data_IF_704083988479
#
_entry.id   IF_704083988479
#
_cell.length_a   1.000
_cell.length_b   1.000
_cell.length_c   1.000
_cell.angle_alpha   90.00
_cell.angle_beta   90.00
_cell.angle_gamma   90.00
#
_symmetry.space_group_name_H-M   'P 1'
#
loop_
_entity.id
_entity.type
_entity.pdbx_description
1 polymer ?
#
# COMPACT_ATOMS: atom_id res chain seq x y z
N UNK A 1 -20.57 10.18 6.00
CA UNK A 1 -19.86 9.29 6.88
C UNK A 1 -18.58 8.62 5.84
N UNK A 2 -17.30 8.45 5.75
CA UNK A 2 -16.82 7.98 4.87
C UNK A 2 -15.65 8.70 4.31
N UNK A 3 -15.06 10.27 5.27
CA UNK A 3 -13.97 10.95 4.45
C UNK A 3 -12.91 10.91 5.14
N UNK A 4 -12.84 9.55 6.40
CA UNK A 4 -11.37 9.45 6.76
C UNK A 4 -11.60 7.65 6.93
N UNK A 5 -10.00 7.45 7.07
CA UNK A 5 -9.38 5.74 6.74
C UNK A 5 -8.50 5.55 8.10
N UNK A 6 -8.35 4.39 8.04
CA UNK A 6 -7.04 3.76 9.16
C UNK A 6 -5.90 3.42 8.01
N UNK A 7 -4.64 3.70 7.83
CA UNK A 7 -4.08 2.48 7.28
C UNK A 7 -3.20 1.85 8.21
N UNK A 8 -2.56 0.35 8.36
CA UNK A 8 -1.93 -0.37 9.12
C UNK A 8 -0.66 -0.58 8.30
N UNK A 9 0.38 -0.78 8.67
CA UNK A 9 1.47 -1.57 8.24
C UNK A 9 2.23 -2.22 9.45
N UNK A 10 1.93 -3.31 9.10
CA UNK A 10 2.91 -4.69 10.00
C UNK A 10 4.00 -5.58 9.22
N UNK A 11 5.16 -5.06 9.62
CA UNK A 11 5.74 -6.47 8.80
C UNK A 11 7.15 -6.98 10.12
N UNK A 12 7.72 -7.97 9.92
CA UNK A 12 6.90 -9.67 9.53
C UNK A 12 5.78 -9.78 10.16
N UNK A 13 4.75 -10.67 9.73
CA UNK A 13 3.56 -11.03 10.16
C UNK A 13 3.81 -12.26 11.11
N UNK A 14 4.61 -12.37 11.32
CA UNK A 14 4.94 -13.65 12.63
C UNK A 14 6.22 -12.34 13.31
N UNK A 15 5.82 -12.52 14.73
CA UNK A 15 6.52 -11.37 15.60
C UNK A 15 7.91 -11.76 15.63
N UNK A 16 9.19 -11.24 16.26
CA UNK A 16 9.07 -9.89 16.47
C UNK A 16 8.69 -8.99 15.33
N UNK A 17 8.14 -7.59 15.23
CA UNK A 17 7.85 -6.65 14.02
C UNK A 17 8.40 -5.87 13.99
N UNK A 18 9.15 -5.70 13.02
CA UNK A 18 10.42 -4.48 12.66
C UNK A 18 9.73 -3.29 12.16
N UNK A 19 8.34 -3.10 11.75
CA UNK A 19 7.38 -2.56 11.50
C UNK A 19 6.24 -2.35 11.91
N UNK A 20 5.34 -1.38 13.20
CA UNK A 20 4.12 -1.84 13.29
C UNK A 20 3.46 -0.36 13.61
N UNK A 21 3.00 0.04 12.46
CA UNK A 21 2.56 1.34 12.83
C UNK A 21 1.05 1.91 12.03
N UNK A 22 0.60 2.66 12.80
CA UNK A 22 -0.82 2.87 12.26
C UNK A 22 -1.33 4.79 12.68
N UNK A 23 -1.92 5.04 10.90
CA UNK A 23 -1.96 6.09 11.05
C UNK A 23 -3.53 6.31 10.51
N UNK A 24 -4.44 7.07 11.29
CA UNK A 24 -5.60 8.02 10.95
C UNK A 24 -5.55 8.89 10.19
N UNK A 25 -6.15 8.77 8.68
CA UNK A 25 -6.39 10.68 8.43
C UNK A 25 -7.23 10.76 7.54
N UNK A 26 -7.81 11.68 6.86
CA UNK A 26 -8.32 11.99 5.26
C UNK A 26 -7.96 11.21 3.80
N UNK A 27 -6.51 11.29 4.20
CA UNK A 27 -5.11 11.51 2.97
C UNK A 27 -5.23 9.55 3.05
N UNK A 28 -5.81 9.11 3.83
CA UNK A 28 -5.93 7.57 3.85
C UNK A 28 -7.13 7.22 3.30
N UNK A 29 -8.04 7.84 2.89
CA UNK A 29 -9.42 7.56 2.32
C UNK A 29 -9.08 7.48 0.61
N UNK A 30 -8.32 8.82 0.24
CA UNK A 30 -7.83 8.68 -0.79
C UNK A 30 -7.07 7.90 -1.50
N UNK A 31 -6.08 7.34 -0.71
CA UNK A 31 -4.84 6.86 -1.06
C UNK A 31 -5.82 4.99 -0.96
N UNK A 32 -6.72 5.02 -0.48
CA UNK A 32 -7.51 3.65 -0.68
C UNK A 32 -8.43 3.80 -1.84
N UNK A 33 -8.79 4.79 -2.18
CA UNK A 33 -9.57 5.41 -3.67
C UNK A 33 -9.07 4.96 -4.94
N UNK A 34 -7.74 5.57 -4.70
CA UNK A 34 -6.38 5.41 -5.76
C UNK A 34 -6.22 3.85 -5.76
N UNK A 35 -5.87 3.20 -4.92
CA UNK A 35 -4.98 1.81 -4.64
C UNK A 35 -6.35 1.15 -5.30
N UNK A 36 -7.60 1.34 -5.16
CA UNK A 36 -8.65 0.38 -5.65
C UNK A 36 -8.84 0.36 -7.42
N UNK A 37 -8.85 1.57 -7.78
CA UNK A 37 -8.50 1.81 -9.52
C UNK A 37 -7.63 1.52 -10.21
N UNK A 38 -6.23 1.38 -9.27
CA UNK A 38 -4.87 1.18 -9.69
C UNK A 38 -5.27 -0.33 -9.81
N UNK A 39 -5.46 -1.18 -8.93
CA UNK A 39 -5.60 -2.40 -9.21
C UNK A 39 -6.71 -3.28 -10.33
N UNK A 40 -8.17 -2.66 -10.00
CA UNK A 40 -8.67 -3.23 -10.80
C UNK A 40 -8.05 -2.43 -12.91
N UNK A 41 -7.31 -1.63 -12.97
CA UNK A 41 -6.78 -1.16 -13.57
C UNK A 41 -5.49 -2.35 -14.33
N UNK A 42 -4.91 -1.80 -13.06
CA UNK A 42 -3.82 -3.69 -13.26
C UNK A 42 -4.02 -4.54 -13.49
N UNK A 43 -5.45 -5.56 -13.24
CA UNK A 43 -6.18 -6.52 -13.60
C UNK A 43 -6.43 -6.72 -14.90
N UNK A 44 -6.96 -5.63 -15.13
CA UNK A 44 -7.70 -5.40 -16.96
C UNK A 44 -6.40 -5.68 -17.66
N UNK A 45 -5.52 -4.22 -18.02
CA UNK A 45 -4.35 -4.70 -18.58
C UNK A 45 -3.14 -5.71 -18.59
N UNK A 46 -3.09 -6.47 -17.99
CA UNK A 46 -2.81 -8.01 -17.73
C UNK A 46 -1.56 -7.53 -17.79
N UNK A 47 -0.58 -6.45 -17.63
CA UNK A 47 0.95 -5.95 -17.11
C UNK A 47 1.27 -6.18 -15.76
N UNK A 48 2.33 -6.97 -16.09
CA UNK A 48 3.43 -7.12 -14.27
C UNK A 48 3.72 -6.03 -14.35
N UNK A 49 3.65 -4.92 -15.04
CA UNK A 49 4.40 -3.94 -14.27
C UNK A 49 4.62 -3.40 -12.79
N UNK A 50 6.24 -3.58 -12.70
CA UNK A 50 5.98 -3.24 -11.18
C UNK A 50 6.79 -2.27 -11.02
N UNK A 51 6.82 -1.46 -12.03
CA UNK A 51 7.31 0.41 -11.69
C UNK A 51 6.68 1.39 -10.74
N UNK A 52 5.56 1.50 -10.83
CA UNK A 52 4.78 2.27 -9.77
C UNK A 52 4.64 1.74 -8.53
N UNK A 53 4.79 0.01 -8.23
CA UNK A 53 5.03 -0.65 -6.92
C UNK A 53 6.21 -0.37 -6.59
N UNK A 54 7.58 -0.85 -7.73
CA UNK A 54 9.00 -0.66 -6.96
C UNK A 54 9.04 1.06 -6.62
N UNK A 55 8.55 1.91 -7.45
CA UNK A 55 8.92 3.23 -6.44
C UNK A 55 8.52 3.53 -5.26
N UNK A 56 6.93 2.64 -5.19
CA UNK A 56 6.05 3.36 -3.68
C UNK A 56 7.16 2.64 -2.80
N UNK A 57 7.01 1.12 -2.99
CA UNK A 57 7.87 0.43 -2.01
C UNK A 57 9.07 0.90 -1.79
N UNK A 58 10.00 1.20 -2.65
CA UNK A 58 11.59 1.65 -2.43
C UNK A 58 11.40 2.87 -1.51
N UNK A 59 10.03 3.99 -1.60
CA UNK A 59 10.14 5.44 -1.16
C UNK A 59 9.20 5.01 0.72
N UNK A 60 8.59 3.83 0.87
CA UNK A 60 8.61 3.18 1.80
C UNK A 60 9.49 2.23 2.98
N UNK A 61 10.68 2.28 1.90
CA UNK A 61 12.09 1.64 2.61
C UNK A 61 11.71 0.03 2.46
N UNK A 62 10.44 -0.44 1.45
CA UNK A 62 10.06 -1.85 1.88
C UNK A 62 10.88 -2.61 0.24
N UNK A 63 12.11 -3.68 0.39
CA UNK A 63 12.49 -3.92 -0.42
C UNK A 63 11.85 -5.44 -0.51
N UNK A 64 11.16 -5.17 -1.66
CA UNK A 64 10.71 -6.78 -2.87
C UNK A 64 11.89 -7.72 -2.64
N UNK A 65 11.00 -8.55 -1.52
CA UNK A 65 12.00 -9.84 -1.95
C UNK A 65 12.17 -10.31 -3.00
N UNK A 66 13.57 -10.42 -3.98
CA UNK A 66 13.75 -10.95 -4.79
C UNK A 66 13.08 -12.40 -4.83
#
# INVERSE_FOLDING_TARGET
>A
MGDTGIAFVAMPQIPPRNAAWMKKGKWVHLAKVAFEKYFIKKMKKGTTENLYEKYILKAMGIKKLN
#
